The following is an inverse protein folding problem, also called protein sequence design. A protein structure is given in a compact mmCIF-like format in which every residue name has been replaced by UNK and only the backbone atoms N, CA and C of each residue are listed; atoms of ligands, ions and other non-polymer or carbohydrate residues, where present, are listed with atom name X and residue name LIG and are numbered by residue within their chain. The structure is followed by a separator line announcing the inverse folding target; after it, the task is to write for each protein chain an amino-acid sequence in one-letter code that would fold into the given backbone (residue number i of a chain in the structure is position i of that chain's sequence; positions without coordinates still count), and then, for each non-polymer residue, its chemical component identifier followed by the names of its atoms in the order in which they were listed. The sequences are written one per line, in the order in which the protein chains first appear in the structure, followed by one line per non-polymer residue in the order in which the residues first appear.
data_IF_888217299233
#
_entry.id   IF_888217299233
#
_cell.length_a   1.000
_cell.length_b   1.000
_cell.length_c   1.000
_cell.angle_alpha   90.00
_cell.angle_beta   90.00
_cell.angle_gamma   90.00
#
_symmetry.space_group_name_H-M   'P 1'
#
loop_
_entity.id
_entity.type
_entity.pdbx_description
1 polymer ?
#
# COMPACT_ATOMS: atom_id res chain seq x y z
N UNK A 1 4.46 31.62 -23.43
CA UNK A 1 3.54 30.42 -23.55
C UNK A 1 3.62 30.09 -21.51
N UNK A 2 2.32 30.41 -20.84
CA UNK A 2 2.68 29.77 -19.66
C UNK A 2 2.56 28.38 -19.45
N UNK A 3 3.78 27.85 -19.22
CA UNK A 3 3.48 26.43 -18.98
C UNK A 3 2.57 25.87 -18.46
N UNK A 4 1.91 24.95 -18.59
CA UNK A 4 1.02 24.68 -18.49
C UNK A 4 1.63 23.81 -16.87
N UNK A 5 0.84 23.75 -15.85
CA UNK A 5 1.04 23.00 -14.53
C UNK A 5 0.96 21.52 -14.83
N UNK A 6 2.03 20.94 -14.70
CA UNK A 6 2.38 19.60 -15.01
C UNK A 6 1.09 18.87 -14.18
N UNK A 7 0.43 17.69 -14.58
CA UNK A 7 -0.84 16.78 -13.46
C UNK A 7 -0.08 15.56 -13.10
N UNK A 8 0.39 15.28 -12.21
CA UNK A 8 0.98 13.71 -11.68
C UNK A 8 0.27 12.71 -11.28
N UNK A 9 0.08 11.89 -12.26
CA UNK A 9 -0.89 10.76 -11.83
C UNK A 9 -0.44 9.51 -11.61
N UNK A 10 0.88 9.60 -11.96
CA UNK A 10 1.75 8.18 -11.72
C UNK A 10 1.56 7.53 -10.21
N UNK A 11 1.66 8.07 -9.42
CA UNK A 11 1.36 7.36 -7.99
C UNK A 11 1.12 8.54 -6.96
N UNK A 12 0.23 7.96 -6.08
CA UNK A 12 0.39 8.90 -4.91
C UNK A 12 1.43 9.03 -3.88
N UNK A 13 2.78 8.04 -4.25
CA UNK A 13 3.98 8.23 -4.02
C UNK A 13 4.52 9.82 -4.11
N UNK A 14 4.46 10.27 -5.10
CA UNK A 14 4.83 11.83 -5.84
C UNK A 14 4.63 12.98 -4.63
N UNK A 15 3.56 12.70 -4.17
CA UNK A 15 3.14 13.56 -3.01
C UNK A 15 3.82 14.25 -2.01
N UNK A 16 4.08 15.57 -2.20
CA UNK A 16 4.97 16.95 -1.24
C UNK A 16 4.34 17.05 -0.07
N UNK A 17 5.15 16.71 0.79
CA UNK A 17 4.93 17.58 1.82
C UNK A 17 4.66 19.25 1.83
N UNK A 18 3.80 19.11 2.75
CA UNK A 18 3.20 20.75 2.62
C UNK A 18 3.85 21.80 3.35
N UNK A 19 3.49 22.77 3.08
CA UNK A 19 4.23 24.10 3.94
C UNK A 19 4.21 23.55 5.45
N UNK A 20 2.79 23.44 5.97
CA UNK A 20 2.75 22.92 7.51
C UNK A 20 3.19 21.62 7.96
N UNK A 21 3.24 20.92 7.14
CA UNK A 21 4.15 19.33 7.10
C UNK A 21 4.89 19.88 7.52
N UNK A 22 6.00 20.36 6.69
CA UNK A 22 7.60 20.90 6.63
C UNK A 22 7.42 21.98 8.08
N UNK A 23 6.94 22.91 8.19
CA UNK A 23 6.79 23.04 9.64
C UNK A 23 6.97 22.22 10.83
N UNK A 24 6.06 21.42 10.73
CA UNK A 24 6.19 20.29 11.96
C UNK A 24 7.28 19.33 12.24
N UNK A 25 7.84 19.46 10.95
CA UNK A 25 8.65 18.22 11.04
C UNK A 25 10.06 19.21 11.78
N UNK A 26 10.32 20.75 11.38
CA UNK A 26 11.48 21.46 11.29
C UNK A 26 11.26 21.61 13.00
N UNK A 27 10.28 21.94 13.48
CA UNK A 27 10.05 21.61 15.23
C UNK A 27 10.28 20.84 15.77
N UNK A 28 9.96 19.54 15.40
CA UNK A 28 10.12 18.31 16.16
C UNK A 28 11.02 18.00 17.25
N UNK A 29 10.49 17.81 18.37
CA UNK A 29 11.47 17.33 19.31
C UNK A 29 11.77 15.86 19.25
N UNK A 30 13.00 16.13 19.07
CA UNK A 30 14.05 14.67 18.70
C UNK A 30 14.68 14.52 19.69
N UNK A 31 15.13 12.88 20.08
CA UNK A 31 16.12 12.12 20.48
C UNK A 31 16.64 11.04 19.85
N UNK A 32 17.37 10.27 20.64
CA UNK A 32 17.87 8.76 20.00
C UNK A 32 17.08 7.78 19.77
N UNK A 33 16.27 7.61 18.93
CA UNK A 33 15.51 6.47 18.57
C UNK A 33 15.89 5.16 19.05
N UNK A 34 17.30 5.06 18.94
CA UNK A 34 17.79 3.54 19.49
C UNK A 34 17.70 3.56 20.98
N UNK A 35 17.82 4.52 21.41
CA UNK A 35 18.07 4.13 23.02
C UNK A 35 16.29 4.80 23.55
N UNK A 36 15.34 4.94 22.90
CA UNK A 36 14.01 5.05 22.91
C UNK A 36 13.88 6.35 23.40
N UNK A 37 14.57 7.38 23.21
CA UNK A 37 14.46 8.67 23.73
C UNK A 37 14.11 9.74 22.67
N UNK A 38 13.86 9.27 21.23
CA UNK A 38 13.20 9.82 20.20
C UNK A 38 11.76 10.42 20.78
N UNK A 39 11.16 11.55 21.17
CA UNK A 39 9.80 11.36 21.90
C UNK A 39 8.56 11.28 20.34
N UNK A 40 8.72 12.06 19.68
CA UNK A 40 7.67 12.08 18.40
C UNK A 40 7.77 11.02 17.79
N UNK A 41 9.25 10.08 17.41
CA UNK A 41 8.86 8.96 17.44
C UNK A 41 7.80 8.00 18.26
N UNK A 42 8.25 7.79 19.45
CA UNK A 42 7.73 7.44 20.45
C UNK A 42 5.81 7.56 20.12
N UNK A 43 5.46 8.73 20.26
CA UNK A 43 4.07 9.32 20.26
C UNK A 43 3.36 8.69 18.80
N UNK A 44 4.56 8.31 18.03
CA UNK A 44 3.82 8.09 16.95
C UNK A 44 3.08 6.37 17.10
N UNK A 45 4.54 6.08 17.62
CA UNK A 45 4.57 4.39 17.53
C UNK A 45 3.30 4.01 18.70
N UNK A 46 3.33 4.96 19.35
CA UNK A 46 1.99 4.79 20.50
C UNK A 46 0.41 4.99 20.07
N UNK A 47 0.22 5.65 19.14
CA UNK A 47 -0.66 6.00 18.51
C UNK A 47 -1.24 5.49 17.19
N UNK A 48 -0.34 4.64 16.87
CA UNK A 48 0.00 3.45 15.49
C UNK A 48 -1.08 2.40 16.19
N UNK A 49 -0.16 1.94 17.74
CA UNK A 49 -1.01 0.32 18.07
C UNK A 49 -2.13 1.16 18.26
N UNK A 50 -2.45 2.34 19.40
CA UNK A 50 -3.80 2.40 19.53
C UNK A 50 -4.75 2.54 18.05
N UNK A 51 -4.67 3.06 16.96
CA UNK A 51 -5.32 3.19 15.77
C UNK A 51 -5.28 1.75 15.43
N UNK A 52 -4.23 0.90 15.37
CA UNK A 52 -4.78 -0.09 14.94
C UNK A 52 -4.91 -1.54 16.15
N UNK A 53 -5.23 -1.05 16.84
CA UNK A 53 -5.48 -2.07 18.08
C UNK A 53 -5.04 -3.21 18.30
N UNK A 54 -3.18 -3.10 17.96
CA UNK A 54 -2.26 -3.62 18.53
C UNK A 54 -1.39 -3.15 19.79
N UNK A 55 -0.30 -4.59 20.61
CA UNK A 55 -0.04 -3.80 21.99
C UNK A 55 1.02 -3.12 21.65
N UNK A 56 2.04 -2.92 20.82
CA UNK A 56 3.15 -1.93 20.05
C UNK A 56 3.34 -1.68 18.41
N UNK A 57 3.78 -0.94 18.22
CA UNK A 57 4.31 -0.48 16.99
C UNK A 57 5.72 -0.11 16.45
N UNK A 58 6.18 -0.07 15.43
CA UNK A 58 8.13 0.39 14.85
C UNK A 58 7.73 1.07 14.37
N UNK A 59 8.61 2.19 14.17
CA UNK A 59 8.71 3.03 12.70
C UNK A 59 9.57 2.45 11.89
N UNK A 60 9.12 1.93 10.82
CA UNK A 60 10.54 2.02 9.65
C UNK A 60 10.52 2.90 8.10
N UNK A 61 11.69 2.86 7.75
CA UNK A 61 11.94 3.94 6.98
C UNK A 61 10.89 4.24 5.51
N UNK A 62 10.82 3.15 5.51
CA UNK A 62 9.71 2.45 4.36
C UNK A 62 9.14 1.43 4.21
N UNK A 63 7.58 1.27 3.19
CA UNK A 63 6.67 -0.12 3.34
C UNK A 63 7.50 -0.92 3.08
N UNK A 64 8.29 -1.16 1.79
CA UNK A 64 9.35 -2.60 1.55
C UNK A 64 9.94 -2.79 2.85
N UNK A 65 10.66 -2.03 3.00
CA UNK A 65 11.28 -2.32 4.90
C UNK A 65 10.27 -3.46 5.54
N UNK A 66 9.33 -2.45 6.20
CA UNK A 66 8.30 -2.87 6.93
C UNK A 66 7.85 -4.55 6.65
N UNK A 67 7.41 -4.84 5.33
CA UNK A 67 7.10 -5.94 4.27
C UNK A 67 8.49 -7.17 4.59
N UNK A 68 9.66 -6.48 4.31
CA UNK A 68 10.92 -7.29 4.65
C UNK A 68 10.71 -8.14 5.89
N UNK A 69 10.68 -6.47 7.01
CA UNK A 69 11.11 -7.42 8.39
C UNK A 69 9.88 -7.95 8.76
N UNK A 70 8.53 -7.85 8.37
CA UNK A 70 7.35 -8.61 8.84
C UNK A 70 7.56 -9.99 8.20
N UNK A 71 8.30 -10.29 6.99
CA UNK A 71 8.05 -11.72 6.64
C UNK A 71 9.55 -12.68 7.49
N UNK A 72 10.59 -11.81 8.07
CA UNK A 72 11.57 -12.44 8.80
C UNK A 72 11.24 -12.58 10.26
N UNK A 73 10.40 -12.23 10.46
CA UNK A 73 9.52 -12.42 11.69
C UNK A 73 9.06 -13.23 11.71
N UNK A 74 7.76 -13.83 10.78
CA UNK A 74 6.88 -14.69 10.90
C UNK A 74 7.30 -16.21 9.97
N UNK A 75 8.15 -15.92 9.08
CA UNK A 75 8.97 -17.11 8.61
C UNK A 75 10.23 -17.29 8.76
N UNK A 76 10.70 -19.03 7.95
CA UNK A 76 12.19 -18.91 8.05
C UNK A 76 12.34 -19.04 6.36
N UNK A 77 13.63 -19.01 6.19
CA UNK A 77 14.48 -19.66 4.93
C UNK A 77 13.74 -21.05 4.57
N UNK A 78 13.30 -21.00 3.37
CA UNK A 78 12.98 -22.22 2.88
C UNK A 78 11.56 -22.40 3.01
N UNK A 79 10.68 -21.58 3.60
CA UNK A 79 9.47 -21.23 4.09
C UNK A 79 8.24 -20.53 2.64
N UNK A 80 7.15 -20.92 2.64
CA UNK A 80 6.15 -20.85 1.70
C UNK A 80 5.44 -19.75 2.24
N UNK A 81 4.79 -18.30 1.57
CA UNK A 81 4.19 -17.53 2.10
C UNK A 81 3.08 -17.49 1.09
N UNK A 82 1.90 -17.74 1.16
CA UNK A 82 0.31 -17.81 0.47
C UNK A 82 -0.01 -16.00 0.09
N UNK A 83 -0.20 -15.16 -0.85
CA UNK A 83 -0.46 -14.01 -1.18
C UNK A 83 -1.36 -14.03 -2.59
N UNK A 84 -2.29 -12.74 -2.21
CA UNK A 84 -2.70 -12.14 -3.62
C UNK A 84 -1.89 -12.44 -4.39
N UNK A 85 -2.32 -12.58 -6.08
CA UNK A 85 -1.74 -12.74 -7.10
C UNK A 85 -1.51 -11.57 -7.61
N UNK A 86 -0.19 -11.28 -8.17
CA UNK A 86 0.27 -9.81 -8.40
C UNK A 86 0.77 -8.56 -6.92
N UNK A 87 0.58 -9.32 -5.67
CA UNK A 87 1.01 -8.81 -4.75
C UNK A 87 2.32 -7.30 -4.69
N UNK A 88 2.33 -6.78 -3.91
CA UNK A 88 3.50 -5.78 -4.13
C UNK A 88 4.45 -6.50 -3.73
N UNK A 89 5.02 -7.09 -2.33
CA UNK A 89 6.24 -7.85 -2.27
C UNK A 89 6.47 -9.04 -3.54
N UNK A 90 5.90 -9.27 -4.14
CA UNK A 90 6.58 -10.02 -5.37
C UNK A 90 6.70 -9.51 -6.57
N UNK A 91 5.89 -8.39 -6.99
CA UNK A 91 6.13 -7.15 -7.83
C UNK A 91 6.97 -6.50 -7.89
N UNK A 92 7.19 -5.77 -6.58
CA UNK A 92 7.83 -4.05 -6.58
C UNK A 92 8.93 -4.26 -5.48
N UNK A 93 9.30 -5.07 -4.91
CA UNK A 93 10.15 -4.97 -3.80
C UNK A 93 11.63 -6.27 -4.54
N UNK A 94 11.63 -6.19 -5.99
CA UNK A 94 12.87 -6.36 -6.24
C UNK A 94 13.73 -7.54 -6.13
N UNK A 95 12.42 -8.59 -5.53
CA UNK A 95 13.06 -9.65 -4.81
C UNK A 95 13.42 -10.08 -3.52
N UNK A 96 13.09 -8.69 -2.97
CA UNK A 96 13.31 -8.89 -1.72
C UNK A 96 12.58 -9.87 -0.47
N UNK A 97 11.69 -10.54 -1.32
CA UNK A 97 11.22 -11.90 -0.18
C UNK A 97 12.05 -12.61 -0.15
N UNK A 98 12.80 -13.24 -1.69
CA UNK A 98 13.59 -13.97 -1.86
C UNK A 98 15.24 -13.94 -0.79
N UNK A 99 15.10 -12.57 -1.35
CA UNK A 99 16.89 -12.25 -0.76
C UNK A 99 17.12 -11.70 0.68
N UNK A 100 16.01 -11.62 1.38
CA UNK A 100 16.15 -10.97 2.87
C UNK A 100 15.20 -12.24 3.71
N UNK A 101 14.19 -13.03 3.36
CA UNK A 101 13.41 -13.26 3.97
C UNK A 101 13.93 -14.86 3.66
N UNK A 102 14.08 -15.23 2.29
CA UNK A 102 14.62 -16.92 1.68
C UNK A 102 13.41 -17.21 1.69
N UNK A 103 12.14 -16.65 1.15
CA UNK A 103 10.39 -17.48 1.10
C UNK A 103 10.29 -17.12 0.20
N UNK A 104 9.24 -18.20 -0.34
CA UNK A 104 8.51 -18.45 -1.76
C UNK A 104 7.30 -17.95 -1.43
N UNK A 105 6.93 -17.27 -2.71
CA UNK A 105 5.66 -16.84 -2.21
C UNK A 105 4.81 -17.46 -3.52
N UNK A 106 3.60 -17.66 -2.93
CA UNK A 106 2.29 -18.38 -3.78
C UNK A 106 1.33 -18.29 -4.09
N UNK A 107 1.53 -17.18 -5.53
CA UNK A 107 0.28 -16.59 -5.97
C UNK A 107 -1.34 -17.17 -5.97
N UNK A 108 -2.13 -16.40 -5.12
CA UNK A 108 -3.86 -17.31 -5.18
C UNK A 108 -4.50 -16.31 -5.28
N UNK A 109 -5.59 -16.73 -5.63
CA UNK A 109 -7.00 -16.03 -6.54
C UNK A 109 -6.64 -15.14 -7.89
N UNK A 110 -7.73 -14.08 -7.89
CA UNK A 110 -7.60 -12.74 -8.95
C UNK A 110 -7.97 -11.90 -8.25
N UNK A 111 -7.40 -10.52 -9.45
CA UNK A 111 -7.71 -9.23 -9.15
C UNK A 111 -7.36 -8.72 -7.76
N UNK A 112 -6.19 -9.39 -7.32
CA UNK A 112 -5.97 -9.19 -5.50
C UNK A 112 -6.32 -9.30 -4.64
N UNK A 113 -7.35 -10.25 -4.79
CA UNK A 113 -8.61 -10.81 -3.57
C UNK A 113 -8.66 -12.48 -4.25
N UNK A 114 -8.50 -12.96 -2.86
CA UNK A 114 -8.63 -14.65 -2.73
C UNK A 114 -9.81 -15.16 -1.94
N UNK A 115 -10.43 -16.24 -1.90
CA UNK A 115 -11.24 -16.90 -1.08
C UNK A 115 -10.57 -17.77 0.25
N UNK A 116 -10.58 -17.98 1.30
CA UNK A 116 -10.18 -18.75 2.45
C UNK A 116 -10.68 -20.67 1.90
N UNK A 117 -11.23 -20.68 0.18
CA UNK A 117 -11.23 -22.05 0.26
C UNK A 117 -10.02 -22.43 -1.03
N UNK A 118 -9.62 -21.42 -1.50
CA UNK A 118 -8.57 -21.21 -2.47
C UNK A 118 -7.17 -20.70 -2.04
N UNK A 119 -7.38 -19.99 -0.45
CA UNK A 119 -6.35 -19.89 0.32
C UNK A 119 -6.20 -21.77 1.02
N UNK A 120 -7.15 -22.10 1.08
CA UNK A 120 -6.99 -23.94 1.93
C UNK A 120 -6.34 -24.56 1.05
N UNK A 121 -6.57 -24.60 -0.09
CA UNK A 121 -6.22 -25.32 -1.32
C UNK A 121 -4.63 -25.17 -1.47
N UNK A 122 -4.21 -24.00 -1.66
CA UNK A 122 -3.14 -23.47 -1.45
C UNK A 122 -1.91 -24.39 -0.85
N UNK A 123 -2.56 -24.27 0.77
CA UNK A 123 -1.37 -25.23 1.52
C UNK A 123 -1.40 -26.29 1.65
N UNK A 124 0.38 -26.60 1.86
CA UNK A 124 0.48 -27.63 1.65
C UNK A 124 1.02 -28.49 2.99
N UNK A 125 0.71 -29.76 2.59
CA UNK A 125 0.42 -30.45 3.62
C UNK A 125 1.95 -30.82 4.64
N UNK A 126 1.94 -30.82 5.75
CA UNK A 126 3.10 -30.71 6.27
C UNK A 126 3.73 -32.41 6.57
N UNK A 127 2.90 -33.09 6.26
CA UNK A 127 3.39 -34.63 6.09
C UNK A 127 4.60 -35.03 5.40
N UNK A 128 4.94 -34.72 4.55
CA UNK A 128 5.69 -35.06 3.12
C UNK A 128 6.82 -34.36 3.84
N UNK A 129 8.11 -34.89 4.01
CA UNK A 129 9.16 -33.83 4.15
C UNK A 129 9.57 -33.10 3.31
N UNK A 130 8.87 -33.36 1.71
CA UNK A 130 10.08 -32.87 0.53
C UNK A 130 8.88 -31.50 0.32
N UNK A 131 7.68 -31.76 0.60
CA UNK A 131 7.58 -30.04 0.73
C UNK A 131 8.06 -28.72 1.51
N UNK A 132 7.95 -27.84 0.56
CA UNK A 132 8.61 -26.24 1.53
C UNK A 132 7.31 -26.56 2.49
N UNK A 133 7.14 -26.02 3.81
CA UNK A 133 5.89 -25.63 4.61
C UNK A 133 5.59 -24.28 4.13
N UNK A 134 3.94 -24.05 4.15
CA UNK A 134 3.09 -23.13 4.37
C UNK A 134 3.69 -22.31 5.50
N UNK A 135 3.72 -21.29 6.23
CA UNK A 135 3.83 -20.85 7.34
C UNK A 135 3.12 -19.13 7.44
N UNK A 136 3.29 -18.55 6.26
CA UNK A 136 2.39 -17.40 6.22
C UNK A 136 1.32 -17.11 5.22
N UNK A 137 0.05 -16.21 5.81
CA UNK A 137 -0.90 -16.23 4.80
C UNK A 137 -0.53 -14.34 4.41
N UNK A 138 -0.41 -13.49 3.71
CA UNK A 138 -0.26 -11.99 3.32
C UNK A 138 -1.29 -11.74 2.33
N UNK A 139 -1.99 -10.29 2.97
CA UNK A 139 -3.14 -9.91 2.27
C UNK A 139 -2.72 -8.65 2.17
N UNK A 140 -2.67 -7.75 0.86
CA UNK A 140 -2.45 -6.94 0.29
C UNK A 140 -3.51 -5.81 0.49
N UNK A 141 -4.18 -4.72 1.32
CA UNK A 141 -4.83 -4.23 1.08
C UNK A 141 -4.92 -2.09 1.47
N UNK A 142 -5.40 -1.53 0.54
CA UNK A 142 -5.93 -2.40 -0.77
C UNK A 142 -4.86 -2.77 -2.17
N UNK A 143 -5.34 -3.52 -2.72
CA UNK A 143 -4.55 -4.08 -3.93
C UNK A 143 -4.00 -3.12 -4.94
N UNK A 144 -2.52 -2.45 -5.04
CA UNK A 144 -2.25 -1.79 -5.97
C UNK A 144 -2.17 -2.22 -7.23
N UNK A 145 -2.07 -3.65 -8.00
CA UNK A 145 -1.65 -3.56 -9.12
C UNK A 145 -3.15 -3.46 -9.57
N UNK A 146 -4.44 -4.22 -8.70
CA UNK A 146 -6.14 -4.92 -9.37
C UNK A 146 -6.85 -3.46 -8.84
N UNK A 147 -5.76 -2.17 -8.70
CA UNK A 147 -6.75 -0.90 -8.91
C UNK A 147 -7.05 -0.66 -7.37
N UNK A 148 -6.55 -0.94 -6.73
CA UNK A 148 -7.02 0.01 -5.50
C UNK A 148 -8.09 -0.80 -4.59
N UNK A 149 -8.42 -2.09 -5.27
CA UNK A 149 -9.19 -2.68 -4.70
C UNK A 149 -9.63 -3.04 -2.99
N UNK A 150 -10.67 -2.75 -2.10
CA UNK A 150 -10.53 -3.25 -0.76
C UNK A 150 -10.83 -4.62 -0.53
N UNK A 151 -9.92 -5.49 0.21
CA UNK A 151 -10.09 -6.42 0.12
C UNK A 151 -10.86 -7.12 1.17
N UNK A 152 -12.76 -7.69 0.74
CA UNK A 152 -13.75 -8.20 1.53
C UNK A 152 -13.18 -8.75 2.94
N UNK A 153 -13.38 -7.57 3.88
CA UNK A 153 -13.31 -7.89 5.53
C UNK A 153 -13.66 -9.49 5.80
N UNK A 154 -15.15 -9.96 5.55
CA UNK A 154 -15.72 -11.14 6.27
C UNK A 154 -14.79 -12.61 5.48
N UNK A 155 -14.28 -12.08 4.24
CA UNK A 155 -13.30 -12.80 3.84
C UNK A 155 -11.63 -12.89 4.69
N UNK A 156 -11.30 -11.91 4.34
CA UNK A 156 -10.26 -11.83 6.17
C UNK A 156 -10.37 -12.56 6.97
N UNK A 157 -11.26 -12.11 7.49
CA UNK A 157 -11.76 -12.98 8.75
C UNK A 157 -11.49 -14.42 8.87
N UNK A 158 -12.33 -15.00 7.55
CA UNK A 158 -12.25 -16.23 7.18
C UNK A 158 -11.15 -16.89 7.26
N UNK A 159 -9.80 -16.47 6.35
CA UNK A 159 -8.67 -16.69 5.46
C UNK A 159 -7.91 -16.76 6.80
N UNK A 160 -7.60 -15.59 8.20
CA UNK A 160 -7.07 -15.24 8.91
C UNK A 160 -7.37 -16.65 10.12
N UNK A 161 -8.70 -16.73 10.19
CA UNK A 161 -9.07 -17.90 11.21
C UNK A 161 -8.92 -18.96 10.56
N UNK A 162 -8.40 -19.01 9.70
CA UNK A 162 -8.29 -20.42 9.04
C UNK A 162 -6.29 -20.52 8.89
N UNK A 163 -6.24 -20.10 8.73
CA UNK A 163 -4.54 -19.72 9.12
C UNK A 163 -4.20 -20.19 10.51
N UNK A 164 -4.75 -19.60 11.43
CA UNK A 164 -4.84 -19.63 12.94
C UNK A 164 -5.03 -21.31 12.76
N UNK A 165 -6.06 -21.86 12.94
CA UNK A 165 -6.25 -23.70 12.82
C UNK A 165 -5.11 -23.96 12.50
N UNK A 166 -4.65 -23.83 11.26
CA UNK A 166 -3.72 -24.73 10.46
C UNK A 166 -2.16 -24.17 11.12
N UNK A 167 -1.93 -23.03 11.85
CA UNK A 167 -0.68 -22.36 12.33
C UNK A 167 -0.01 -22.10 11.48
N UNK A 168 -0.59 -21.47 10.68
CA UNK A 168 0.09 -20.42 10.09
C UNK A 168 -0.17 -18.78 10.53
N UNK A 169 0.83 -17.92 10.34
CA UNK A 169 0.88 -16.42 10.66
C UNK A 169 0.28 -15.64 9.80
N UNK A 170 -0.10 -14.80 9.96
CA UNK A 170 -1.70 -13.69 9.23
C UNK A 170 -0.42 -12.37 9.00
N UNK A 171 -0.51 -11.81 7.95
CA UNK A 171 0.40 -10.40 8.14
C UNK A 171 -1.00 -9.12 6.44
N UNK A 172 -0.72 -7.81 7.45
CA UNK A 172 -1.50 -7.33 6.72
C UNK A 172 -0.14 -6.33 5.92
N UNK A 173 0.19 -5.99 4.50
CA UNK A 173 0.43 -4.97 3.94
C UNK A 173 -0.91 -4.00 3.23
N UNK A 174 -0.72 -3.13 4.48
CA UNK A 174 -1.93 -2.23 4.67
C UNK A 174 -1.23 -0.79 4.51
N UNK A 175 -0.03 -0.66 3.60
CA UNK A 175 0.20 0.27 2.41
C UNK A 175 -0.29 1.27 2.08
N UNK A 176 -1.86 1.03 2.26
CA UNK A 176 -3.03 1.98 1.64
C UNK A 176 -4.46 1.92 2.69
N UNK A 177 -3.99 1.11 3.86
CA UNK A 177 -5.30 0.63 4.94
C UNK A 177 -5.96 2.01 5.37
N UNK A 178 -5.45 3.39 5.11
CA UNK A 178 -6.13 4.62 5.41
C UNK A 178 -7.00 4.60 4.42
N UNK A 179 -7.01 4.21 3.10
CA UNK A 179 -7.68 4.32 2.14
C UNK A 179 -9.05 3.56 1.87
N UNK A 180 -8.51 2.13 2.21
CA UNK A 180 -9.23 1.01 2.89
C UNK A 180 -10.68 1.25 3.84
N UNK A 181 -9.82 1.61 4.98
CA UNK A 181 -10.78 2.94 5.99
C UNK A 181 -11.39 3.26 5.77
N UNK A 182 -11.56 4.39 4.73
CA UNK A 182 -12.10 5.41 4.45
C UNK A 182 -13.49 4.84 3.64
N UNK A 183 -12.57 4.12 2.42
CA UNK A 183 -13.45 3.56 1.73
C UNK A 183 -14.58 2.86 1.79
N UNK A 184 -14.52 1.54 2.79
CA UNK A 184 -15.71 0.58 3.08
C UNK A 184 -16.24 1.33 4.75
N UNK A 185 -16.13 2.84 5.51
CA UNK A 185 -16.11 3.19 6.80
C UNK A 185 -15.89 2.23 7.79
N UNK A 186 -15.15 1.20 7.73
CA UNK A 186 -14.76 -0.10 8.95
C UNK A 186 -12.62 1.11 9.60
N UNK A 187 -13.29 0.69 11.10
CA UNK A 187 -12.44 1.42 11.37
C UNK A 187 -10.60 0.88 11.22
N UNK A 188 -9.42 1.32 11.52
CA UNK A 188 -8.58 0.90 11.11
C UNK A 188 -8.49 -0.73 12.42
N UNK A 189 -8.58 0.06 13.23
CA UNK A 189 -8.63 -1.11 14.03
C UNK A 189 -9.50 -2.66 13.73
N UNK A 190 -10.84 -2.58 13.22
CA UNK A 190 -11.52 -3.51 12.97
C UNK A 190 -11.02 -4.70 11.50
N UNK A 191 -10.07 -3.51 10.36
CA UNK A 191 -9.71 -4.08 9.53
C UNK A 191 -7.90 -4.89 9.92
N UNK A 192 -7.40 -4.39 10.99
CA UNK A 192 -6.10 -4.85 11.04
C UNK A 192 -6.43 -6.03 12.36
N UNK A 193 -7.47 -6.48 13.05
CA UNK A 193 -8.06 -7.48 14.23
C UNK A 193 -7.44 -8.38 13.90
N UNK A 194 -8.11 -9.12 12.67
CA UNK A 194 -7.72 -10.19 12.32
C UNK A 194 -5.93 -11.13 12.18
N UNK A 195 -5.50 -9.82 11.79
CA UNK A 195 -3.70 -10.23 11.43
C UNK A 195 -2.95 -10.43 12.79
N UNK A 196 -1.56 -11.13 12.78
CA UNK A 196 -0.74 -10.86 13.67
C UNK A 196 0.01 -9.38 13.48
N UNK A 197 0.56 -9.51 12.33
CA UNK A 197 1.10 -8.12 11.52
C UNK A 197 0.42 -7.37 10.91
N UNK A 198 0.48 -5.90 11.12
CA UNK A 198 0.28 -5.28 10.20
C UNK A 198 1.15 -3.87 9.78
N UNK A 199 1.59 -3.77 8.45
CA UNK A 199 1.92 -2.53 8.09
C UNK A 199 1.34 -1.48 7.66
N UNK A 200 1.75 -0.12 7.65
CA UNK A 200 1.21 0.74 7.39
C UNK A 200 1.93 1.83 6.96
N UNK A 201 1.70 2.48 5.85
CA UNK A 201 2.56 3.79 5.31
C UNK A 201 2.20 4.93 5.05
N UNK A 202 3.02 6.00 5.66
CA UNK A 202 2.79 7.55 5.45
C UNK A 202 3.25 8.16 4.23
N UNK A 203 4.08 8.00 3.19
CA UNK A 203 4.60 8.10 2.07
C UNK A 203 4.19 7.93 1.20
N UNK A 204 2.67 8.15 1.11
CA UNK A 204 1.70 8.18 0.18
C UNK A 204 0.32 9.18 0.32
N UNK A 205 -0.54 8.97 0.10
CA UNK A 205 -2.00 9.77 0.25
C UNK A 205 -1.86 10.73 1.44
N UNK A 206 -1.08 10.31 2.36
CA UNK A 206 -1.10 11.03 3.60
C UNK A 206 -0.14 12.07 3.54
N UNK A 207 0.99 12.19 2.28
CA UNK A 207 1.95 13.20 1.83
C UNK A 207 3.41 13.20 3.00
N UNK A 208 2.95 12.34 3.56
CA UNK A 208 4.84 11.70 4.85
C UNK A 208 6.21 11.89 3.83
N UNK A 209 7.17 12.27 3.59
CA UNK A 209 8.44 11.95 2.85
C UNK A 209 8.84 10.58 2.34
N UNK A 210 8.68 9.95 3.73
CA UNK A 210 8.95 8.70 3.87
C UNK A 210 8.12 8.21 5.60
N UNK A 211 8.50 7.30 5.92
CA UNK A 211 8.09 6.56 7.05
C UNK A 211 6.93 5.74 6.66
N UNK A 212 7.49 3.95 7.67
CA UNK A 212 6.06 3.40 7.12
C UNK A 212 5.70 2.47 8.65
N UNK A 213 4.75 1.77 9.70
CA UNK A 213 4.74 1.30 10.75
C UNK A 213 4.67 -0.10 10.52
N UNK A 214 4.90 -0.81 11.11
CA UNK A 214 4.58 -2.07 11.50
C UNK A 214 4.40 -2.34 12.91
N UNK A 215 2.98 -2.59 12.94
CA UNK A 215 2.03 -2.72 14.45
C UNK A 215 2.00 -4.23 14.50
N UNK A 216 1.60 -4.72 15.51
CA UNK A 216 2.04 -6.00 16.66
C UNK A 216 1.38 -6.45 18.31
N UNK A 217 1.92 -7.62 18.50
CA UNK A 217 2.20 -7.96 19.72
C UNK A 217 3.46 -7.29 20.43
N UNK A 218 3.57 -7.29 21.82
CA UNK A 218 4.69 -7.07 22.12
C UNK A 218 5.78 -7.93 21.79
N UNK A 219 5.71 -9.07 21.39
CA UNK A 219 6.99 -9.80 21.23
C UNK A 219 7.47 -9.70 19.97
N UNK A 220 6.32 -9.38 18.93
CA UNK A 220 6.56 -10.06 17.32
C UNK A 220 7.33 -8.13 17.37
N UNK A 221 7.73 -6.94 17.76
CA UNK A 221 7.68 -5.90 17.66
C UNK A 221 9.34 -6.08 18.45
N UNK A 222 9.25 -6.64 19.82
CA UNK A 222 10.62 -6.64 19.68
C UNK A 222 11.78 -7.44 18.62
N UNK A 223 10.86 -8.19 18.02
CA UNK A 223 11.95 -9.09 16.75
C UNK A 223 11.99 -8.34 15.75
N UNK A 224 10.95 -7.46 15.45
CA UNK A 224 11.21 -6.76 14.66
C UNK A 224 12.00 -5.64 14.45
N UNK A 225 12.42 -5.08 15.86
CA UNK A 225 13.31 -4.04 16.42
C UNK A 225 14.67 -4.96 15.62
N UNK A 226 15.08 -5.58 15.94
CA UNK A 226 16.19 -6.14 15.61
C UNK A 226 16.88 -6.50 13.97
N UNK A 227 15.31 -7.06 13.57
CA UNK A 227 15.58 -7.03 11.98
C UNK A 227 15.61 -5.67 11.40
N UNK A 228 14.80 -4.43 11.78
CA UNK A 228 14.81 -3.25 11.42
C UNK A 228 16.31 -2.66 11.29
N UNK A 229 16.88 -3.10 12.33
CA UNK A 229 18.47 -2.82 12.82
C UNK A 229 19.58 -3.55 11.30
N UNK A 230 19.03 -4.64 11.33
CA UNK A 230 20.48 -5.55 10.40
C UNK A 230 19.82 -5.12 9.04
N UNK A 231 18.85 -4.59 8.39
CA UNK A 231 18.37 -3.89 7.54
C UNK A 231 18.82 -2.41 7.12
N UNK A 232 19.44 -1.99 8.49
CA UNK A 232 19.93 -0.52 8.06
C UNK A 232 18.70 0.23 8.64
N UNK A 233 17.62 0.35 8.62
CA UNK A 233 16.27 0.86 8.99
C UNK A 233 16.52 1.39 10.54
N UNK A 234 17.48 1.34 11.54
CA UNK A 234 17.72 2.14 12.54
C UNK A 234 18.57 3.34 12.85
N UNK A 235 17.61 4.27 12.43
CA UNK A 235 17.95 5.67 12.31
C UNK A 235 17.93 6.12 13.79
N UNK A 236 18.27 7.52 13.72
CA UNK A 236 19.02 8.23 15.01
C UNK A 236 17.81 9.38 15.26
N UNK A 237 17.90 10.56 15.14
CA UNK A 237 16.85 11.54 15.28
C UNK A 237 15.24 11.34 14.16
N UNK A 238 15.07 10.29 14.02
CA UNK A 238 13.88 9.91 13.49
C UNK A 238 12.27 10.83 13.50
N UNK A 239 12.68 11.58 14.92
CA UNK A 239 11.69 12.51 14.91
C UNK A 239 10.70 13.16 14.00
N UNK A 240 11.87 13.83 13.20
CA UNK A 240 11.53 15.06 11.80
C UNK A 240 10.64 13.80 11.34
N UNK A 241 10.80 12.94 10.49
CA UNK A 241 10.06 11.93 10.41
C UNK A 241 8.63 11.68 10.71
N UNK A 242 8.59 10.93 11.91
CA UNK A 242 7.36 10.69 12.69
C UNK A 242 6.69 11.53 12.57
N UNK A 243 6.91 13.40 13.28
CA UNK A 243 6.33 14.48 12.91
C UNK A 243 5.19 14.65 11.74
N UNK A 244 5.64 14.20 10.52
CA UNK A 244 5.11 14.11 8.91
C UNK A 244 3.94 12.94 9.05
N UNK A 245 4.50 12.09 9.41
CA UNK A 245 3.45 10.82 9.83
C UNK A 245 2.62 11.68 10.94
N UNK A 246 2.60 12.06 11.83
CA UNK A 246 1.59 12.66 12.68
C UNK A 246 0.81 13.47 11.83
N UNK A 247 1.72 14.30 11.36
CA UNK A 247 0.79 15.62 10.58
C UNK A 247 -0.36 14.98 10.08
N UNK A 248 -0.01 14.21 9.24
CA UNK A 248 -0.50 13.62 7.77
C UNK A 248 -1.77 12.62 8.47
N UNK A 249 -1.48 11.78 9.83
CA UNK A 249 -3.25 11.63 10.32
C UNK A 249 -3.76 11.99 10.72
N UNK A 250 -3.61 13.43 11.54
CA UNK A 250 -4.41 14.26 11.79
C UNK A 250 -4.87 15.54 10.87
N UNK A 251 -4.08 15.38 9.45
CA UNK A 251 -4.75 15.97 8.60
C UNK A 251 -4.94 15.56 7.58
N UNK A 252 -4.66 14.73 6.96
CA UNK A 252 -4.92 13.82 5.45
C UNK A 252 -5.71 13.01 5.47
N UNK A 253 -6.06 12.43 6.70
CA UNK A 253 -6.40 10.62 6.73
C UNK A 253 -8.02 10.97 6.12
N UNK A 254 -8.65 12.45 6.75
CA UNK A 254 -10.19 12.24 6.22
C UNK A 254 -10.55 12.75 4.91
N UNK A 255 -9.55 13.37 4.37
CA UNK A 255 -9.51 14.42 3.24
C UNK A 255 -9.08 13.06 1.88
N UNK A 256 -8.17 11.62 1.95
CA UNK A 256 -8.27 10.84 1.21
C UNK A 256 -9.64 10.45 0.58
N UNK A 257 -10.78 10.62 0.85
CA UNK A 257 -11.89 10.86 0.49
C UNK A 257 -12.46 11.38 -1.03
N UNK A 258 -11.89 12.55 -0.84
CA UNK A 258 -11.64 13.23 -2.05
C UNK A 258 -11.01 12.79 -3.20
N UNK A 259 -9.86 12.40 -2.87
CA UNK A 259 -9.08 11.37 -3.63
C UNK A 259 -9.90 10.39 -4.03
N UNK A 260 -10.89 10.02 -3.57
CA UNK A 260 -11.58 8.44 -3.72
C UNK A 260 -12.03 9.62 -4.80
N UNK A 261 -12.94 10.46 -4.75
CA UNK A 261 -13.92 11.09 -5.68
C UNK A 261 -13.44 11.56 -6.83
N UNK A 262 -12.39 11.95 -6.75
CA UNK A 262 -11.40 12.24 -7.85
C UNK A 262 -10.98 11.25 -8.94
N UNK A 263 -10.77 10.31 -8.44
CA UNK A 263 -10.53 8.79 -9.24
C UNK A 263 -11.45 8.57 -10.13
N UNK A 264 -12.84 7.95 -9.21
CA UNK A 264 -14.61 7.90 -9.79
C UNK A 264 -14.45 8.81 -10.94
N UNK A 265 -14.49 10.16 -10.83
CA UNK A 265 -14.37 11.20 -11.75
C UNK A 265 -13.80 10.86 -13.18
N UNK A 266 -12.79 10.46 -12.31
CA UNK A 266 -11.53 9.99 -14.18
C UNK A 266 -11.75 9.14 -14.68
N UNK A 267 -12.51 7.87 -13.72
CA UNK A 267 -12.77 6.55 -13.98
C UNK A 267 -14.26 6.53 -14.96
N UNK A 268 -15.22 7.40 -14.98
CA UNK A 268 -16.52 7.76 -15.18
C UNK A 268 -16.20 8.71 -17.09
N UNK A 269 -15.12 9.34 -16.69
CA UNK A 269 -15.60 9.61 -17.68
C UNK A 269 -14.54 9.14 -19.51
N UNK A 270 -13.10 8.32 -18.69
CA UNK A 270 -12.55 7.35 -19.28
C UNK A 270 -13.88 6.23 -19.49
N UNK A 271 -14.75 5.62 -19.08
CA UNK A 271 -15.67 4.72 -19.28
C UNK A 271 -16.21 5.07 -20.81
N UNK A 272 -16.73 6.25 -20.79
CA UNK A 272 -17.15 6.72 -22.03
C UNK A 272 -15.90 6.49 -23.49
N UNK A 273 -15.29 6.22 -23.19
CA UNK A 273 -14.63 6.02 -24.84
C UNK A 273 -14.87 4.65 -25.32
N UNK A 274 -14.81 4.07 -26.19
CA UNK A 274 -14.89 2.98 -27.30
C UNK A 274 -13.39 2.27 -26.80
N UNK A 275 -12.68 3.07 -26.71
CA UNK A 275 -11.38 2.90 -26.30
C UNK A 275 -10.56 1.99 -25.60
N UNK A 276 -11.43 2.32 -24.30
CA UNK A 276 -11.24 1.95 -22.69
C UNK A 276 -12.21 0.45 -22.41
N UNK A 277 -11.70 -0.32 -21.65
CA UNK A 277 -11.99 -1.08 -21.04
C UNK A 277 -12.09 -0.94 -19.44
N UNK A 278 -12.91 -0.25 -18.62
CA UNK A 278 -13.08 -0.05 -17.02
C UNK A 278 -14.34 -0.88 -16.45
N UNK A 279 -14.55 -1.46 -15.37
CA UNK A 279 -14.89 -1.89 -14.52
C UNK A 279 -15.20 -0.81 -13.74
N UNK A 280 -16.37 -0.11 -13.60
CA UNK A 280 -16.44 1.09 -12.83
C UNK A 280 -16.57 0.42 -11.00
N UNK A 281 -17.14 -0.64 -10.76
CA UNK A 281 -17.10 -1.54 -9.66
C UNK A 281 -15.92 -1.69 -9.07
N UNK A 282 -15.09 -1.57 -9.60
CA UNK A 282 -13.73 -2.02 -9.27
C UNK A 282 -12.73 -0.81 -8.99
N UNK A 283 -13.10 0.26 -9.29
CA UNK A 283 -12.86 1.86 -8.46
C UNK A 283 -13.48 2.14 -7.44
N UNK A 284 -12.79 1.98 -6.40
CA UNK A 284 -13.13 1.69 -4.82
C UNK A 284 -11.97 2.93 -3.85
N UNK A 285 -11.12 2.97 -4.92
CA UNK A 285 -10.37 3.94 -4.35
C UNK A 285 -9.20 5.58 -5.04
N UNK A 286 -8.09 5.61 -4.51
CA UNK A 286 -7.43 6.44 -5.32
C UNK A 286 -6.94 6.46 -6.67
N UNK A 287 -7.42 4.53 -6.94
CA UNK A 287 -6.27 3.86 -7.85
C UNK A 287 -7.30 3.59 -9.49
N UNK A 288 -6.59 4.22 -10.54
CA UNK A 288 -7.45 3.61 -11.55
C UNK A 288 -6.61 2.83 -12.33
N UNK A 289 -7.06 2.00 -12.86
CA UNK A 289 -6.63 1.19 -13.65
C UNK A 289 -7.29 0.76 -14.75
N UNK A 290 -7.03 0.97 -16.16
CA UNK A 290 -7.95 0.99 -17.33
C UNK A 290 -7.04 0.38 -18.69
N UNK A 291 -7.88 -0.66 -19.32
CA UNK A 291 -7.33 -1.30 -20.17
C UNK A 291 -7.74 -0.82 -22.20
N UNK A 292 -6.51 -0.38 -22.52
CA UNK A 292 -6.74 -0.39 -23.71
C UNK A 292 -7.28 -1.31 -24.80
N UNK A 293 -8.23 -1.17 -25.95
CA UNK A 293 -9.16 -1.81 -26.47
C UNK A 293 -7.90 -2.24 -27.80
N UNK A 294 -8.24 -3.49 -28.56
CA UNK A 294 -7.05 -3.66 -29.45
C UNK A 294 -6.68 -2.83 -30.80
N UNK A 295 -8.09 -1.83 -30.58
CA UNK A 295 -7.50 -0.78 -31.51
C UNK A 295 -6.92 0.84 -31.29
N UNK A 296 -7.02 0.97 -30.58
CA UNK A 296 -6.50 1.95 -29.31
C UNK A 296 -4.60 1.65 -29.59
N UNK A 297 -4.03 2.58 -29.18
CA UNK A 297 -2.70 2.69 -29.07
C UNK A 297 -2.21 1.92 -27.98
N UNK A 298 -1.15 1.47 -27.82
CA UNK A 298 -0.64 0.77 -26.82
C UNK A 298 -0.33 1.60 -25.40
N UNK A 299 -0.21 1.26 -24.26
CA UNK A 299 -0.37 2.30 -23.24
C UNK A 299 1.48 3.07 -23.14
N UNK A 300 1.99 2.63 -23.49
CA UNK A 300 3.42 3.32 -23.84
C UNK A 300 3.23 4.71 -24.97
N UNK A 301 2.47 4.24 -26.11
CA UNK A 301 2.36 5.38 -26.82
C UNK A 301 1.09 6.18 -26.00
N UNK A 302 0.16 6.16 -25.25
CA UNK A 302 -0.60 6.59 -24.57
C UNK A 302 0.13 7.77 -23.48
N UNK A 303 0.82 7.13 -22.62
CA UNK A 303 1.74 7.43 -21.82
C UNK A 303 2.58 8.87 -22.28
N UNK A 304 3.21 8.46 -23.44
CA UNK A 304 4.07 9.56 -24.34
C UNK A 304 3.53 10.85 -24.52
N UNK A 305 2.16 10.25 -25.24
CA UNK A 305 1.05 11.56 -25.77
C UNK A 305 0.86 12.61 -24.47
N UNK A 306 0.49 11.80 -23.52
CA UNK A 306 -0.36 12.19 -22.54
C UNK A 306 0.69 12.98 -22.07
N UNK A 307 1.82 12.79 -21.20
CA UNK A 307 3.10 13.31 -21.19
C UNK A 307 3.33 15.22 -21.71
N UNK A 308 3.06 14.93 -23.48
CA UNK A 308 3.04 15.73 -24.15
C UNK A 308 2.13 17.25 -23.70
N UNK A 309 1.07 16.70 -23.47
CA UNK A 309 0.01 17.48 -22.80
C UNK A 309 0.08 17.88 -21.11
N UNK A 310 1.47 17.85 -20.84
CA UNK A 310 1.34 17.82 -19.19
C UNK A 310 0.59 16.97 -18.27
N UNK A 311 0.34 15.76 -18.34
CA UNK A 311 -0.35 14.49 -18.15
C UNK A 311 0.57 13.59 -17.94
N UNK A 312 1.02 12.80 -16.55
CA UNK A 312 1.98 12.20 -16.14
C UNK A 312 1.23 10.61 -15.97
N UNK A 313 1.17 9.57 -16.81
CA UNK A 313 0.53 8.25 -16.43
C UNK A 313 1.80 7.60 -15.68
N UNK A 314 1.49 6.31 -15.37
CA UNK A 314 2.10 4.87 -15.34
C UNK A 314 1.50 3.81 -16.49
N UNK A 315 2.59 2.98 -17.41
CA UNK A 315 1.90 2.04 -18.25
C UNK A 315 2.46 0.71 -17.06
N UNK A 316 1.21 0.44 -17.27
CA UNK A 316 1.38 -1.09 -16.39
C UNK A 316 1.17 -2.18 -17.17
N UNK A 317 1.38 -2.61 -18.55
CA UNK A 317 1.78 -3.17 -19.14
C UNK A 317 1.42 -2.84 -20.63
N UNK A 318 1.50 -3.85 -21.66
CA UNK A 318 1.19 -3.53 -22.87
C UNK A 318 0.08 -2.73 -23.39
N UNK A 319 -0.52 -2.98 -22.63
CA UNK A 319 -2.33 -2.26 -22.95
C UNK A 319 -2.63 -1.69 -21.17
N UNK A 320 -2.35 -1.83 -20.16
CA UNK A 320 -2.91 -1.51 -19.45
C UNK A 320 -1.92 -0.38 -19.09
N UNK A 321 -2.87 0.31 -18.09
CA UNK A 321 -2.57 2.04 -17.91
C UNK A 321 -2.75 2.03 -16.42
N UNK A 322 -2.36 3.09 -15.42
CA UNK A 322 -3.12 3.24 -14.17
C UNK A 322 -2.42 4.59 -13.91
N UNK A 323 -3.31 5.11 -13.30
CA UNK A 323 -3.38 6.67 -13.13
C UNK A 323 -4.01 6.47 -11.22
N UNK A 324 -3.43 7.64 -10.39
CA UNK A 324 -3.54 7.36 -9.32
C UNK A 324 -3.86 9.11 -8.68
N UNK A 325 -5.12 9.14 -8.08
CA UNK A 325 -5.26 10.62 -7.43
C UNK A 325 -5.05 10.66 -6.13
N UNK A 326 -4.28 11.70 -5.63
CA UNK A 326 -3.48 12.26 -4.51
C UNK A 326 -3.66 13.85 -3.90
N UNK A 327 -2.73 13.81 -2.88
CA UNK A 327 -2.74 15.28 -2.20
C UNK A 327 -2.88 16.45 -3.22
N UNK A 328 -1.75 16.57 -4.19
CA UNK A 328 -1.43 17.02 -4.98
C UNK A 328 -2.06 17.00 -6.64
N UNK A 329 -3.29 16.91 -6.33
CA UNK A 329 -4.37 16.79 -7.59
C UNK A 329 -5.82 17.31 -7.47
N UNK A 330 -5.89 18.80 -7.88
CA UNK A 330 -7.06 18.96 -7.63
C UNK A 330 -8.21 18.46 -8.48
N UNK A 331 -9.17 18.93 -8.53
CA UNK A 331 -10.66 18.51 -8.71
C UNK A 331 -10.53 19.16 -10.51
N UNK A 332 -9.67 20.39 -10.59
CA UNK A 332 -10.43 20.37 -11.92
C UNK A 332 -8.73 20.26 -12.82
N UNK A 333 -8.00 19.76 -12.00
CA UNK A 333 -6.56 19.35 -12.41
C UNK A 333 -6.97 17.37 -13.13
N UNK A 334 -8.02 17.33 -11.74
CA UNK A 334 -8.60 15.31 -12.65
C UNK A 334 -9.38 16.14 -13.89
N UNK A 335 -10.55 16.98 -13.73
CA UNK A 335 -11.30 17.26 -14.91
C UNK A 335 -10.65 17.39 -16.10
N UNK A 336 -9.21 18.36 -16.18
CA UNK A 336 -8.87 18.44 -17.55
C UNK A 336 -7.99 17.24 -17.64
N UNK A 337 -7.33 16.31 -16.83
CA UNK A 337 -6.85 15.20 -17.20
C UNK A 337 -7.80 14.03 -17.68
N UNK A 338 -8.73 13.98 -17.30
CA UNK A 338 -9.83 13.36 -18.26
C UNK A 338 -10.22 13.76 -19.44
N UNK A 339 -9.76 14.99 -19.57
CA UNK A 339 -10.64 15.59 -20.89
C UNK A 339 -9.21 15.44 -21.70
N UNK A 340 -7.80 15.30 -21.55
CA UNK A 340 -7.01 15.28 -22.04
C UNK A 340 -6.87 13.43 -22.85
N UNK A 341 -7.04 13.13 -21.43
CA UNK A 341 -6.77 11.40 -22.23
C UNK A 341 -7.96 11.30 -23.13
N UNK A 342 -9.23 11.79 -22.63
CA UNK A 342 -10.21 11.20 -23.78
C UNK A 342 -10.33 12.07 -25.19
N UNK A 343 -9.38 13.48 -25.40
CA UNK A 343 -9.01 13.51 -26.60
C UNK A 343 -8.19 12.39 -27.27
N UNK A 344 -7.35 11.94 -26.60
CA UNK A 344 -5.93 11.39 -27.34
C UNK A 344 -6.40 9.71 -27.07
N UNK A 345 -7.54 9.00 -27.23
CA UNK A 345 -8.28 7.68 -27.31
C UNK A 345 -9.36 8.07 -28.47
N UNK A 346 -10.54 8.84 -28.47
CA UNK A 346 -11.17 9.25 -29.87
C UNK A 346 -10.37 9.57 -30.94
#
# INVERSE_FOLDING_TARGET
MATLATIDLRSDTVTRPTAAMRAAMAEAPVGDDQYGEDPTSNLLQARCAELLGKEGALWLPSGTMANQVALRVLTRPGDEVIVSRECHAGWHETGGSAANAGVQLIEVGDRGVFTAAEFEAAIKTRAMPVYAPSTLVEIENTHNRSGGIVFPQDEVVRICALARKRGLASFLDGARLWNASVASGRSEADLAAPFDLVAVSFSKGLGAPGGSVLAGSKELIVAATRHRRMLGGAMRQVGILAAAAIFGLDHHRERLAEDHAHARLLAETLAGSPAVRLDLSSVQTNIVVFHLAAGAPDAGALVARARERGVLLNAFGVRTVRAVTHLDVTREQTERAATVLRELLD
#
